data_IF_685311299747
#
_entry.id   IF_685311299747
#
_cell.length_a   1.000
_cell.length_b   1.000
_cell.length_c   1.000
_cell.angle_alpha   90.00
_cell.angle_beta   90.00
_cell.angle_gamma   90.00
#
_symmetry.space_group_name_H-M   'P 1'
#
loop_
_entity.id
_entity.type
_entity.pdbx_description
1 polymer ?
#
# COMPACT_ATOMS: atom_id res chain seq x y z
N UNK A 1 -9.78 -1.66 13.76
CA UNK A 1 -10.04 -2.74 12.12
C UNK A 1 -8.80 -2.79 11.66
N UNK A 2 -8.56 -3.85 11.13
CA UNK A 2 -7.22 -3.69 10.21
C UNK A 2 -7.48 -4.30 8.76
N UNK A 3 -6.79 -3.49 8.00
CA UNK A 3 -7.09 -4.10 6.50
C UNK A 3 -5.76 -4.12 6.06
N UNK A 4 -5.50 -5.49 5.03
CA UNK A 4 -4.30 -6.28 4.07
C UNK A 4 -4.57 -5.52 2.70
N UNK A 5 -3.23 -4.37 2.44
CA UNK A 5 -3.53 -4.62 0.88
C UNK A 5 -2.55 -5.61 0.21
N UNK A 6 -2.90 -6.61 -0.69
CA UNK A 6 -2.56 -7.40 -1.23
C UNK A 6 -1.96 -7.25 -3.17
N UNK A 7 -1.09 -7.35 -3.41
CA UNK A 7 -1.12 -7.41 -4.71
C UNK A 7 0.22 -8.13 -4.89
N UNK A 8 0.82 -8.47 -6.70
CA UNK A 8 1.97 -8.58 -7.37
C UNK A 8 2.67 -7.05 -7.31
N UNK A 9 3.93 -7.75 -6.61
CA UNK A 9 5.17 -6.68 -7.44
C UNK A 9 4.87 -5.71 -8.30
N UNK A 10 4.74 -4.11 -7.75
CA UNK A 10 4.72 -2.96 -8.73
C UNK A 10 6.30 -2.29 -9.14
N UNK A 11 5.80 -1.65 -10.08
CA UNK A 11 7.10 -0.55 -10.05
C UNK A 11 7.55 0.27 -9.24
N UNK A 12 6.55 0.70 -8.73
CA UNK A 12 7.14 2.03 -7.51
C UNK A 12 6.51 3.17 -7.84
N UNK A 13 6.19 3.28 -8.94
CA UNK A 13 6.21 4.82 -9.51
C UNK A 13 4.94 4.41 -11.16
N UNK A 14 3.65 4.95 -10.61
CA UNK A 14 2.44 4.68 -10.91
C UNK A 14 1.23 5.04 -10.23
N UNK A 15 0.41 5.62 -11.02
CA UNK A 15 -1.11 6.26 -10.53
C UNK A 15 -1.46 5.47 -9.72
N UNK A 16 -1.60 4.29 -9.43
CA UNK A 16 -1.94 2.85 -8.95
C UNK A 16 -1.48 2.90 -7.02
N UNK A 17 0.17 3.10 -7.14
CA UNK A 17 0.69 3.17 -5.83
C UNK A 17 0.43 4.40 -5.44
N UNK A 18 0.07 5.40 -6.07
CA UNK A 18 -0.51 6.90 -5.08
C UNK A 18 -1.75 6.73 -4.89
N UNK A 19 -2.63 6.27 -5.43
CA UNK A 19 -4.19 6.08 -5.25
C UNK A 19 -4.18 5.21 -3.69
N UNK A 20 -3.26 3.91 -4.13
CA UNK A 20 -3.15 3.20 -2.47
C UNK A 20 -2.70 3.65 -1.55
N UNK A 21 -1.29 4.55 -2.01
CA UNK A 21 -0.65 5.34 -0.72
C UNK A 21 -1.94 6.16 -0.10
N UNK A 22 -2.69 7.06 -0.75
CA UNK A 22 -3.56 8.26 -0.37
C UNK A 22 -4.87 7.48 0.47
N UNK A 23 -4.90 6.39 -0.02
CA UNK A 23 -6.43 5.70 0.73
C UNK A 23 -5.75 5.22 1.73
N UNK A 24 -4.47 4.62 2.22
CA UNK A 24 -4.01 3.54 3.51
C UNK A 24 -3.92 4.88 4.29
N UNK A 25 -3.72 6.08 3.99
CA UNK A 25 -3.13 7.51 5.06
C UNK A 25 -4.17 8.10 5.54
N UNK A 26 -5.46 8.02 4.17
CA UNK A 26 -6.43 8.28 4.44
C UNK A 26 -7.61 7.62 5.35
N UNK A 27 -7.30 5.95 5.66
CA UNK A 27 -7.49 5.37 6.83
C UNK A 27 -7.34 5.49 7.90
N UNK A 28 -5.72 5.78 8.20
CA UNK A 28 -4.79 5.49 9.00
C UNK A 28 -5.04 6.59 10.09
N UNK A 29 -5.61 7.88 9.36
CA UNK A 29 -5.76 9.38 10.26
C UNK A 29 -7.70 9.69 10.04
N UNK A 30 -8.51 8.13 10.16
CA UNK A 30 -9.59 8.48 10.41
C UNK A 30 -9.91 8.05 11.93
N UNK A 31 -10.73 8.46 11.91
CA UNK A 31 -11.42 8.57 13.04
C UNK A 31 -12.58 7.75 13.76
N UNK A 32 -12.70 6.58 13.81
CA UNK A 32 -11.51 5.67 14.50
C UNK A 32 -10.65 4.93 13.98
N UNK A 33 -9.22 5.31 13.95
CA UNK A 33 -8.12 4.72 13.43
C UNK A 33 -8.39 3.01 12.80
N UNK A 34 -8.05 3.01 11.45
CA UNK A 34 -7.89 1.74 10.90
C UNK A 34 -6.87 1.64 10.55
N UNK A 35 -6.07 0.55 10.94
CA UNK A 35 -4.43 0.10 10.59
C UNK A 35 -4.77 -0.51 9.42
N UNK A 36 -3.68 -0.11 8.61
CA UNK A 36 -3.24 -0.75 7.31
C UNK A 36 -1.69 -1.09 7.09
N UNK A 37 -1.82 -2.61 6.37
CA UNK A 37 -1.05 -3.33 6.00
C UNK A 37 -0.52 -3.52 4.53
N UNK A 38 0.40 -3.97 4.21
CA UNK A 38 0.49 -4.35 2.68
C UNK A 38 1.39 -5.68 2.49
N UNK A 39 1.15 -6.00 1.59
CA UNK A 39 1.83 -7.74 1.72
C UNK A 39 2.12 -7.72 -0.34
N UNK A 40 3.17 -7.59 -0.62
CA UNK A 40 3.58 -7.96 -2.13
C UNK A 40 3.59 -9.23 -2.50
N UNK A 41 3.61 -10.03 -3.27
CA UNK A 41 4.08 -11.18 -4.00
C UNK A 41 5.16 -10.72 -4.86
N UNK A 42 6.22 -11.11 -4.84
CA UNK A 42 7.76 -10.58 -5.69
C UNK A 42 8.31 -11.91 -6.46
N UNK A 43 8.25 -11.55 -7.73
CA UNK A 43 9.28 -12.66 -8.28
C UNK A 43 10.53 -12.27 -8.52
N UNK A 44 11.26 -11.22 -7.76
CA UNK A 44 12.35 -10.37 -7.83
C UNK A 44 12.15 -9.09 -6.95
N UNK A 45 13.30 -8.75 -6.42
CA UNK A 45 12.95 -7.12 -5.41
C UNK A 45 13.35 -6.43 -5.85
N UNK A 46 12.94 -5.77 -7.42
CA UNK A 46 12.93 -4.59 -7.97
C UNK A 46 11.88 -3.48 -7.87
N UNK A 47 11.11 -3.86 -7.07
CA UNK A 47 10.30 -2.76 -6.88
C UNK A 47 10.71 -1.83 -5.83
N UNK A 48 10.16 -0.57 -5.71
CA UNK A 48 10.82 0.85 -5.13
C UNK A 48 9.71 0.93 -4.11
N UNK A 49 10.11 0.88 -2.96
CA UNK A 49 8.97 0.98 -1.90
C UNK A 49 9.31 2.10 -0.59
N UNK A 50 9.39 3.06 -1.77
CA UNK A 50 9.50 4.62 -1.42
C UNK A 50 8.30 5.63 -1.52
N UNK A 51 7.05 4.76 -1.87
CA UNK A 51 5.84 5.29 -2.49
C UNK A 51 5.00 5.14 -1.16
#
# INVERSE_FOLDING_TARGET
>A
MKIAFIGEAVSGFGGMETVISNVIHTFENSSPKINCEMFFFCRNDKMDKAW
#
